data_IF_210548070946
#
_entry.id   IF_210548070946
#
_cell.length_a   1.000
_cell.length_b   1.000
_cell.length_c   1.000
_cell.angle_alpha   90.00
_cell.angle_beta   90.00
_cell.angle_gamma   90.00
#
_symmetry.space_group_name_H-M   'P 1'
#
loop_
_entity.id
_entity.type
_entity.pdbx_description
1 polymer ?
#
# COMPACT_ATOMS: atom_id res chain seq x y z
N UNK A 1 -4.78 -12.40 -38.60
CA UNK A 1 -5.49 -13.16 -37.96
C UNK A 1 -4.80 -12.63 -36.41
N UNK A 2 -3.72 -12.58 -36.52
CA UNK A 2 -2.62 -12.52 -35.10
C UNK A 2 -2.86 -11.33 -34.52
N UNK A 3 -3.12 -10.05 -35.35
CA UNK A 3 -2.31 -8.68 -34.83
C UNK A 3 -4.23 -8.59 -34.26
N UNK A 4 -5.09 -8.99 -34.65
CA UNK A 4 -6.24 -9.04 -33.82
C UNK A 4 -6.52 -9.32 -32.49
N UNK A 5 -5.85 -10.20 -32.43
CA UNK A 5 -6.07 -11.16 -30.62
C UNK A 5 -4.52 -10.24 -30.48
N UNK A 6 -3.60 -9.97 -30.66
CA UNK A 6 -2.55 -8.84 -29.55
C UNK A 6 -3.33 -7.46 -29.33
N UNK A 7 -3.70 -7.20 -29.94
CA UNK A 7 -4.64 -6.01 -30.03
C UNK A 7 -5.72 -6.07 -28.66
N UNK A 8 -6.52 -6.85 -28.63
CA UNK A 8 -7.07 -7.04 -28.02
C UNK A 8 -6.52 -7.41 -26.15
N UNK A 9 -5.59 -8.53 -26.29
CA UNK A 9 -4.94 -8.64 -25.40
C UNK A 9 -4.25 -7.12 -24.57
N UNK A 10 -3.66 -6.58 -25.25
CA UNK A 10 -3.12 -5.12 -25.30
C UNK A 10 -3.80 -4.61 -24.42
N UNK A 11 -5.31 -4.19 -25.04
CA UNK A 11 -6.59 -3.59 -24.61
C UNK A 11 -6.87 -4.05 -23.12
N UNK A 12 -7.22 -5.09 -23.08
CA UNK A 12 -7.18 -6.18 -21.50
C UNK A 12 -6.41 -5.85 -20.77
N UNK A 13 -5.17 -5.76 -21.31
CA UNK A 13 -3.59 -5.12 -20.22
C UNK A 13 -3.57 -3.71 -19.70
N UNK A 14 -4.19 -3.34 -21.19
CA UNK A 14 -4.31 -1.43 -20.14
C UNK A 14 -5.72 -1.50 -19.45
N UNK A 15 -6.49 -1.51 -19.61
CA UNK A 15 -7.76 -2.10 -19.11
C UNK A 15 -7.56 -2.22 -17.25
N UNK A 16 -6.91 -3.12 -17.02
CA UNK A 16 -6.56 -3.91 -15.84
C UNK A 16 -5.37 -2.95 -15.37
N UNK A 17 -4.50 -2.16 -15.96
CA UNK A 17 -4.05 -1.26 -15.47
C UNK A 17 -4.28 -0.31 -15.13
N UNK A 18 -4.97 0.28 -15.47
CA UNK A 18 -5.77 1.65 -15.52
C UNK A 18 -6.90 1.21 -13.76
N UNK A 19 -7.59 0.13 -13.76
CA UNK A 19 -8.31 -0.79 -12.59
C UNK A 19 -7.51 -0.45 -11.34
N UNK A 20 -6.44 -1.46 -11.44
CA UNK A 20 -5.18 -1.55 -10.55
C UNK A 20 -4.93 -0.20 -9.80
N UNK A 21 -4.23 0.78 -10.75
CA UNK A 21 -4.11 2.08 -10.48
C UNK A 21 -5.32 3.09 -9.67
N UNK A 22 -6.57 2.74 -10.34
CA UNK A 22 -7.73 3.63 -9.66
C UNK A 22 -8.25 2.84 -8.52
N UNK A 23 -8.07 1.65 -8.29
CA UNK A 23 -8.43 0.88 -7.29
C UNK A 23 -7.27 1.30 -6.13
N UNK A 24 -5.87 1.58 -6.14
CA UNK A 24 -4.61 1.79 -5.58
C UNK A 24 -5.20 3.18 -4.90
N UNK A 25 -5.52 4.13 -5.86
CA UNK A 25 -6.18 5.58 -5.68
C UNK A 25 -7.01 5.75 -4.73
N UNK A 26 -8.04 4.98 -4.93
CA UNK A 26 -9.62 4.82 -3.50
C UNK A 26 -8.62 3.99 -2.99
N UNK A 27 -7.79 3.44 -2.43
CA UNK A 27 -7.71 2.42 -1.22
C UNK A 27 -6.68 3.91 -0.52
N UNK A 28 -5.92 4.35 -1.66
CA UNK A 28 -4.72 5.56 -0.52
C UNK A 28 -6.09 6.80 -0.27
N UNK A 29 -6.69 7.34 -0.92
CA UNK A 29 -7.31 8.67 -0.85
C UNK A 29 -8.79 8.40 -0.12
N UNK A 30 -9.60 6.90 -0.51
CA UNK A 30 -11.03 7.00 0.24
C UNK A 30 -10.40 5.95 1.65
N UNK A 31 -9.71 5.62 2.09
CA UNK A 31 -9.33 4.63 3.17
C UNK A 31 -9.71 3.45 3.03
N UNK A 32 -10.48 3.07 2.09
CA UNK A 32 -10.52 1.62 1.60
C UNK A 32 -10.19 0.50 1.96
N UNK A 33 -10.52 -0.40 2.41
CA UNK A 33 -9.41 -1.36 2.87
C UNK A 33 -9.32 -2.39 2.12
N UNK A 34 -10.92 -2.66 1.73
CA UNK A 34 -11.12 -3.96 1.40
C UNK A 34 -10.67 -3.96 -0.17
N UNK A 35 -9.79 -4.91 -0.99
CA UNK A 35 -9.33 -4.84 -2.51
C UNK A 35 -10.58 -5.38 -3.25
N UNK A 36 -11.74 -5.89 -2.65
CA UNK A 36 -12.60 -6.33 -3.52
C UNK A 36 -13.81 -5.07 -3.97
N UNK A 37 -14.03 -4.36 -3.00
CA UNK A 37 -14.60 -3.13 -2.78
C UNK A 37 -13.58 -1.83 -3.78
N UNK A 38 -12.54 -1.91 -3.82
CA UNK A 38 -12.25 -0.79 -4.16
C UNK A 38 -12.17 -1.33 -5.73
N UNK A 39 -12.00 -2.53 -6.00
CA UNK A 39 -12.03 -3.12 -7.53
C UNK A 39 -13.77 -2.85 -8.25
N UNK A 40 -14.89 -2.83 -7.39
CA UNK A 40 -15.97 -2.70 -7.86
C UNK A 40 -15.96 -1.27 -8.06
N UNK A 41 -15.89 -0.67 -6.89
CA UNK A 41 -15.58 1.20 -7.25
C UNK A 41 -14.79 1.55 -8.31
N UNK A 42 -13.64 1.14 -8.74
CA UNK A 42 -12.80 1.34 -9.52
C UNK A 42 -13.69 0.86 -11.47
N UNK A 43 -13.91 0.13 -11.01
CA UNK A 43 -14.71 -0.36 -12.59
C UNK A 43 -16.16 0.11 -12.47
N UNK A 44 -16.82 0.31 -11.59
CA UNK A 44 -17.67 1.90 -11.77
C UNK A 44 -17.28 2.82 -12.39
N UNK A 45 -16.33 3.04 -11.96
CA UNK A 45 -15.88 4.85 -11.92
C UNK A 45 -15.44 4.75 -13.90
N UNK A 46 -14.88 3.63 -13.65
CA UNK A 46 -13.85 3.39 -15.36
C UNK A 46 -14.97 3.05 -16.62
N UNK A 47 -16.02 2.96 -15.77
CA UNK A 47 -17.14 1.74 -16.86
C UNK A 47 -16.70 0.55 -17.21
N UNK A 48 -16.04 0.32 -16.90
CA UNK A 48 -15.13 -1.66 -17.26
C UNK A 48 -15.64 -2.36 -16.53
N UNK A 49 -16.28 -3.17 -16.75
CA UNK A 49 -17.16 -4.81 -16.18
C UNK A 49 -17.14 -5.50 -16.92
N UNK A 50 -15.94 -5.79 -17.73
CA UNK A 50 -14.91 -7.33 -17.49
C UNK A 50 -14.49 -7.76 -16.93
N UNK A 51 -14.94 -8.91 -16.45
CA UNK A 51 -13.87 -9.72 -15.58
C UNK A 51 -12.50 -10.27 -15.68
N UNK A 52 -12.79 -10.25 -17.08
CA UNK A 52 -11.02 -10.60 -17.55
C UNK A 52 -9.92 -9.07 -17.34
N UNK A 53 -10.73 -7.88 -17.37
CA UNK A 53 -9.94 -7.16 -16.72
C UNK A 53 -9.75 -6.56 -15.44
N UNK A 54 -10.37 -7.10 -14.69
CA UNK A 54 -10.48 -6.94 -13.28
C UNK A 54 -9.00 -7.26 -12.79
N UNK A 55 -8.15 -6.40 -12.15
CA UNK A 55 -6.82 -6.68 -11.25
C UNK A 55 -6.56 -7.65 -10.48
N UNK A 56 -5.51 -8.29 -10.30
CA UNK A 56 -5.02 -9.13 -8.72
C UNK A 56 -4.84 -8.72 -7.63
N UNK A 57 -4.93 -8.79 -6.57
CA UNK A 57 -4.66 -8.14 -5.39
C UNK A 57 -3.50 -6.88 -5.27
N UNK A 58 -2.51 -8.35 -6.06
CA UNK A 58 -1.05 -8.39 -5.89
C UNK A 58 -0.81 -6.69 -7.03
N UNK A 59 -1.45 -6.54 -8.27
CA UNK A 59 -1.23 -5.84 -8.93
C UNK A 59 -1.63 -4.11 -8.36
N UNK A 60 -3.07 -4.67 -7.46
CA UNK A 60 -2.87 -3.31 -6.49
C UNK A 60 -2.49 -2.95 -5.90
N UNK A 61 -1.80 -3.54 -4.98
CA UNK A 61 -0.77 -3.45 -3.93
C UNK A 61 0.81 -2.84 -4.52
N UNK A 62 1.18 -3.56 -5.92
CA UNK A 62 2.30 -2.94 -6.72
C UNK A 62 1.44 -1.38 -6.95
N UNK A 63 0.84 -1.30 -7.37
CA UNK A 63 0.45 0.01 -7.90
C UNK A 63 0.14 1.06 -6.46
N UNK A 64 -0.85 0.83 -5.39
CA UNK A 64 -0.44 1.27 -3.79
C UNK A 64 0.79 1.78 -3.51
N UNK A 65 1.86 0.93 -3.79
CA UNK A 65 3.41 1.36 -3.34
C UNK A 65 3.76 2.63 -4.31
N UNK A 66 3.18 2.03 -5.84
CA UNK A 66 3.42 3.55 -6.24
C UNK A 66 3.45 4.51 -6.50
N UNK A 67 1.96 4.46 -6.07
CA UNK A 67 1.03 5.45 -5.69
C UNK A 67 1.96 6.39 -4.65
N UNK A 68 2.23 5.46 -3.53
CA UNK A 68 2.63 5.90 -2.55
C UNK A 68 4.04 6.49 -2.44
N UNK A 69 5.04 6.00 -3.49
CA UNK A 69 6.04 6.05 -3.84
C UNK A 69 5.81 7.97 -4.74
N UNK A 70 5.45 8.06 -5.70
CA UNK A 70 4.80 9.09 -6.41
C UNK A 70 4.40 10.60 -5.43
N UNK A 71 3.27 10.05 -4.55
CA UNK A 71 2.07 11.23 -4.00
C UNK A 71 2.51 11.59 -2.71
N UNK A 72 3.20 10.32 -1.66
CA UNK A 72 3.97 10.87 -0.25
C UNK A 72 5.42 11.35 -0.41
N UNK A 73 5.88 11.35 -1.53
CA UNK A 73 7.01 12.13 -1.78
C UNK A 73 8.12 11.58 -0.39
N UNK A 74 8.89 13.13 -0.27
CA UNK A 74 9.53 13.21 0.97
C UNK A 74 9.34 13.45 2.33
N UNK A 75 7.73 14.25 2.59
CA UNK A 75 7.11 14.20 3.46
C UNK A 75 6.69 12.89 4.07
N UNK A 76 6.31 11.80 2.94
CA UNK A 76 6.06 10.64 3.72
C UNK A 76 7.30 10.11 4.39
N UNK A 77 8.58 10.08 4.33
CA UNK A 77 9.97 9.34 4.64
C UNK A 77 9.66 10.53 6.68
N UNK A 78 9.72 12.02 6.44
CA UNK A 78 9.91 12.49 7.70
C UNK A 78 8.64 12.22 8.95
N UNK A 79 7.36 11.27 7.78
CA UNK A 79 6.04 11.57 9.06
C UNK A 79 6.69 10.24 9.35
N UNK A 80 6.84 8.93 8.42
CA UNK A 80 7.52 7.75 8.94
C UNK A 80 8.56 7.76 10.28
N UNK A 81 9.55 8.62 10.05
CA UNK A 81 10.41 8.97 10.65
C UNK A 81 9.86 9.49 12.55
N UNK A 82 8.79 10.65 12.33
CA UNK A 82 8.65 11.41 13.42
C UNK A 82 7.88 10.39 14.03
N UNK A 83 6.63 9.51 13.35
CA UNK A 83 5.95 8.83 14.45
C UNK A 83 6.88 7.18 14.71
N UNK A 84 8.14 6.70 14.24
CA UNK A 84 9.37 5.86 14.89
C UNK A 84 9.74 6.82 16.33
N UNK A 85 10.19 8.09 16.13
CA UNK A 85 10.70 8.48 17.05
C UNK A 85 9.76 8.66 18.13
N UNK A 86 8.43 9.21 17.89
CA UNK A 86 7.32 9.14 18.80
C UNK A 86 7.33 7.43 19.74
N UNK A 87 7.38 6.92 18.56
CA UNK A 87 7.08 5.37 19.41
C UNK A 87 8.18 4.74 19.90
N UNK A 88 9.60 5.05 20.05
CA UNK A 88 10.56 4.95 20.55
C UNK A 88 10.35 5.55 22.05
N UNK A 89 10.03 6.65 21.82
CA UNK A 89 9.94 7.56 23.25
C UNK A 89 9.14 7.02 24.26
N UNK A 90 8.13 6.83 23.36
CA UNK A 90 6.56 6.15 24.37
C UNK A 90 7.21 4.52 24.79
N UNK A 91 8.05 4.03 24.19
CA UNK A 91 8.23 2.41 24.75
C UNK A 91 9.27 2.51 25.67
N UNK A 92 10.30 3.92 25.68
CA UNK A 92 11.53 4.18 26.85
C UNK A 92 10.37 4.55 27.95
N UNK A 93 9.39 5.14 28.37
CA UNK A 93 8.33 5.70 29.46
C UNK A 93 8.04 4.36 29.71
N UNK A 94 7.12 3.60 28.63
CA UNK A 94 6.30 2.11 28.91
C UNK A 94 7.66 0.82 29.24
N UNK A 95 8.55 0.93 29.26
CA UNK A 95 9.68 -0.05 29.72
C UNK A 95 9.35 -1.13 30.68
N UNK A 96 8.60 -0.72 31.72
CA UNK A 96 8.53 -1.29 32.93
C UNK A 96 7.43 -2.44 32.36
N UNK A 97 6.25 -2.10 31.18
CA UNK A 97 5.42 -3.20 30.76
C UNK A 97 5.87 -3.72 29.80
N UNK A 98 7.32 -3.91 29.25
CA UNK A 98 7.25 -4.44 28.39
C UNK A 98 7.06 -4.69 26.43
N UNK A 99 6.89 -2.84 26.49
CA UNK A 99 5.83 -3.09 25.24
C UNK A 99 6.75 -3.12 23.83
N UNK A 100 6.14 -3.95 22.48
CA UNK A 100 6.37 -4.48 21.56
C UNK A 100 5.90 -3.14 20.61
N UNK A 101 6.70 -3.10 19.40
CA UNK A 101 6.66 -2.64 18.47
C UNK A 101 5.53 -3.24 17.64
N UNK A 102 4.57 -2.50 16.31
CA UNK A 102 3.92 -3.56 15.56
C UNK A 102 3.72 -2.36 14.65
N UNK A 103 3.02 -2.93 13.40
CA UNK A 103 3.24 -2.32 12.60
C UNK A 103 4.02 -1.27 11.45
N UNK A 104 3.52 -0.40 10.96
CA UNK A 104 4.44 -0.18 10.09
C UNK A 104 5.37 0.82 11.06
N UNK A 105 4.93 1.40 11.84
CA UNK A 105 6.25 1.58 13.02
C UNK A 105 7.43 0.65 13.33
N UNK A 106 7.27 0.00 13.36
CA UNK A 106 8.37 -1.82 13.25
C UNK A 106 9.68 -1.49 12.45
N UNK A 107 9.82 -0.90 11.35
CA UNK A 107 10.91 -1.22 10.56
C UNK A 107 11.43 -2.49 10.41
N UNK A 108 12.86 -2.80 9.50
CA UNK A 108 13.30 -3.66 9.02
C UNK A 108 14.49 -3.61 10.36
N UNK A 109 14.68 -3.15 11.32
CA UNK A 109 15.78 -2.83 11.95
C UNK A 109 15.39 -3.91 13.48
N UNK A 110 14.74 -5.12 13.69
CA UNK A 110 14.63 -5.40 14.97
C UNK A 110 16.11 -5.86 15.65
N UNK A 111 16.70 -5.50 15.18
CA UNK A 111 17.95 -6.11 16.39
C UNK A 111 18.14 -4.77 17.13
N UNK A 112 17.79 -3.66 16.94
CA UNK A 112 18.15 -1.96 17.76
C UNK A 112 17.11 -2.11 18.88
N UNK A 113 15.52 -2.55 18.32
CA UNK A 113 14.76 -2.24 19.53
C UNK A 113 14.99 -3.21 20.25
N UNK A 114 15.16 -4.42 20.35
CA UNK A 114 15.77 -5.16 21.27
C UNK A 114 17.02 -4.62 22.44
N UNK A 115 18.08 -4.03 21.63
CA UNK A 115 19.21 -3.52 22.21
C UNK A 115 18.53 -2.35 22.76
N UNK A 116 18.03 -1.35 22.35
CA UNK A 116 17.12 -0.35 23.41
C UNK A 116 16.10 -0.83 24.52
N UNK A 117 15.85 -1.68 24.83
CA UNK A 117 15.23 -2.60 25.67
C UNK A 117 15.87 -3.72 26.82
N UNK A 118 17.05 -3.76 26.62
CA UNK A 118 18.06 -4.52 27.24
C UNK A 118 18.61 -3.44 27.67
N UNK A 119 18.82 -2.03 27.48
CA UNK A 119 19.90 -1.12 27.92
C UNK A 119 19.02 -0.23 28.94
N UNK A 120 18.18 -0.36 28.92
CA UNK A 120 17.12 0.19 30.11
C UNK A 120 16.64 -0.99 31.38
#
# INVERSE_FOLDING_TARGET
>A
MHHAREHADTRTRERRHRLAHEAARLMAEGGIRDFHQAKLKAASRLGIHDDASLPRNREIEDALREYQRLFAGPAHGVRLRQRREAALRALEFLGPFQPRLTGPVRGHRRRQCACAIAAA
#
